data_IF_281639396907
#
_entry.id   IF_281639396907
#
_cell.length_a   1.000
_cell.length_b   1.000
_cell.length_c   1.000
_cell.angle_alpha   90.00
_cell.angle_beta   90.00
_cell.angle_gamma   90.00
#
_symmetry.space_group_name_H-M   'P 1'
#
loop_
_entity.id
_entity.type
_entity.pdbx_description
1 polymer ?
#
# COMPACT_ATOMS: atom_id res chain seq x y z
N UNK A 1 7.98 -7.09 -18.51
CA UNK A 1 7.32 -7.13 -17.25
C UNK A 1 6.70 -5.70 -16.49
N UNK A 2 7.40 -4.83 -16.32
CA UNK A 2 7.11 -3.83 -15.36
C UNK A 2 5.82 -3.07 -15.65
N UNK A 3 5.50 -3.33 -17.09
CA UNK A 3 3.93 -2.57 -17.49
C UNK A 3 3.20 -3.71 -17.29
N UNK A 4 3.37 -5.06 -16.81
CA UNK A 4 1.82 -5.96 -16.40
C UNK A 4 1.90 -5.06 -15.05
N UNK A 5 3.06 -5.33 -14.02
CA UNK A 5 2.63 -5.16 -12.57
C UNK A 5 2.28 -3.52 -12.45
N UNK A 6 2.60 -3.04 -13.04
CA UNK A 6 2.04 -1.35 -12.82
C UNK A 6 0.36 -1.64 -13.16
N UNK A 7 -0.09 -2.37 -14.05
CA UNK A 7 -1.39 -2.28 -14.75
C UNK A 7 -1.93 -2.92 -13.74
N UNK A 8 -1.41 -4.40 -12.87
CA UNK A 8 -1.93 -5.09 -11.89
C UNK A 8 -2.23 -4.28 -10.49
N UNK A 9 -1.16 -3.56 -10.29
CA UNK A 9 -1.20 -2.97 -8.87
C UNK A 9 -2.16 -1.72 -8.81
N UNK A 10 -2.56 -0.99 -10.47
CA UNK A 10 -3.39 0.07 -10.73
C UNK A 10 -4.72 -0.91 -10.53
N UNK A 11 -4.93 -2.05 -10.75
CA UNK A 11 -6.55 -2.11 -10.46
C UNK A 11 -6.73 -2.87 -9.13
N UNK A 12 -5.52 -3.53 -8.56
CA UNK A 12 -5.75 -3.90 -6.81
C UNK A 12 -5.88 -2.54 -6.26
N UNK A 13 -5.25 -1.46 -6.49
CA UNK A 13 -5.47 0.02 -5.61
C UNK A 13 -6.88 0.26 -6.34
N UNK A 14 -7.58 0.26 -7.44
CA UNK A 14 -8.74 0.69 -7.04
C UNK A 14 -9.88 1.07 -5.97
N UNK A 15 -9.91 -0.11 -5.22
CA UNK A 15 -11.04 0.13 -4.00
C UNK A 15 -10.60 1.58 -2.85
N UNK A 16 -8.69 1.67 -3.30
CA UNK A 16 -7.85 2.65 -1.92
C UNK A 16 -8.59 3.48 -2.66
N UNK A 17 -9.03 4.08 -3.38
CA UNK A 17 -9.48 5.01 -4.07
C UNK A 17 -10.87 5.33 -3.53
N UNK A 18 -12.06 4.96 -3.28
CA UNK A 18 -13.24 4.97 -2.51
C UNK A 18 -12.86 4.56 -1.68
N UNK A 19 -11.83 4.39 -0.48
CA UNK A 19 -11.57 4.15 0.82
C UNK A 19 -11.54 5.78 1.63
N UNK A 20 -12.21 6.28 2.78
CA UNK A 20 -12.49 6.97 3.19
C UNK A 20 -11.22 7.72 4.20
N UNK A 21 -10.25 6.56 4.47
CA UNK A 21 -8.91 6.39 5.44
C UNK A 21 -8.11 6.97 4.51
N UNK A 22 -8.03 6.86 3.33
CA UNK A 22 -6.77 7.28 2.06
C UNK A 22 -7.48 8.19 1.23
N UNK A 23 -6.40 9.69 1.85
CA UNK A 23 -6.26 10.73 0.67
C UNK A 23 -6.36 10.88 -0.42
N UNK A 24 -5.39 10.07 -1.10
CA UNK A 24 -4.98 10.16 -2.72
C UNK A 24 -3.74 8.56 -2.82
N UNK A 25 -4.46 8.54 -3.75
CA UNK A 25 -3.08 7.45 -4.37
C UNK A 25 -2.50 8.29 -5.59
N UNK A 26 -1.07 7.99 -5.33
CA UNK A 26 -0.29 8.75 -6.18
C UNK A 26 0.08 7.51 -7.16
N UNK A 27 0.82 6.90 -8.25
CA UNK A 27 1.21 6.48 -9.18
C UNK A 27 1.79 6.55 -10.22
N UNK A 28 3.54 6.17 -10.28
CA UNK A 28 3.79 6.44 -11.86
C UNK A 28 4.63 4.70 -12.08
N UNK A 29 4.60 4.00 -13.10
CA UNK A 29 4.76 2.58 -13.20
C UNK A 29 4.35 1.81 -12.10
N UNK A 30 5.30 1.04 -11.56
CA UNK A 30 5.19 0.24 -10.01
C UNK A 30 5.27 0.94 -9.02
N UNK A 31 5.65 2.22 -8.84
CA UNK A 31 6.01 3.23 -7.63
C UNK A 31 4.86 4.24 -7.56
N UNK A 32 4.43 3.60 -6.41
CA UNK A 32 3.13 4.24 -5.94
C UNK A 32 3.02 4.56 -4.25
N UNK A 33 2.45 5.82 -4.11
CA UNK A 33 2.27 6.33 -2.77
C UNK A 33 0.89 6.34 -2.37
N UNK A 34 0.16 5.59 -1.02
CA UNK A 34 -0.67 6.02 -0.68
C UNK A 34 -0.95 6.89 0.54
N UNK A 35 -1.30 8.10 0.50
CA UNK A 35 -1.51 9.11 1.72
C UNK A 35 -3.03 8.61 2.26
N UNK A 36 -2.69 8.47 3.32
CA UNK A 36 -4.12 8.59 4.48
C UNK A 36 -3.98 9.45 5.28
N UNK A 37 -5.12 9.21 5.33
CA UNK A 37 -5.97 10.28 6.41
C UNK A 37 -5.20 9.91 7.92
N UNK A 38 -4.34 11.61 8.22
CA UNK A 38 -3.95 11.27 10.05
C UNK A 38 -4.39 10.70 10.68
N UNK A 39 -4.15 9.95 11.42
CA UNK A 39 -5.46 8.82 12.60
C UNK A 39 -3.90 8.85 13.76
N UNK A 40 -3.77 9.93 14.63
CA UNK A 40 -2.77 10.26 15.59
C UNK A 40 -1.72 10.42 15.25
N UNK A 41 -0.67 10.02 15.66
CA UNK A 41 0.96 10.10 15.65
C UNK A 41 1.16 9.17 14.80
N UNK A 42 2.08 9.47 13.93
CA UNK A 42 3.03 8.64 12.20
C UNK A 42 1.91 7.34 12.10
N UNK A 43 1.02 7.74 11.63
CA UNK A 43 0.14 6.95 10.68
C UNK A 43 0.58 5.55 9.53
N UNK A 44 1.38 6.34 8.95
CA UNK A 44 1.83 5.78 7.83
C UNK A 44 3.01 4.73 8.18
N UNK A 45 3.66 5.20 9.29
CA UNK A 45 4.26 4.16 10.28
C UNK A 45 3.81 3.34 10.81
N UNK A 46 2.61 3.42 11.42
CA UNK A 46 1.98 2.02 12.09
C UNK A 46 1.74 0.93 11.32
N UNK A 47 0.81 2.08 10.03
CA UNK A 47 0.28 0.61 8.59
C UNK A 47 1.60 0.15 8.57
N UNK A 48 2.64 0.48 8.06
CA UNK A 48 3.76 -0.30 7.76
C UNK A 48 4.05 -1.44 8.60
N UNK A 49 4.29 -1.04 9.94
CA UNK A 49 4.82 -1.94 10.76
C UNK A 49 3.48 -3.37 11.04
N UNK A 50 2.00 -2.81 10.99
CA UNK A 50 0.97 -3.84 11.00
C UNK A 50 1.19 -4.81 10.02
N UNK A 51 1.38 -4.09 8.82
CA UNK A 51 1.76 -5.53 7.37
C UNK A 51 2.77 -6.24 7.35
N UNK A 52 3.71 -5.94 8.55
CA UNK A 52 4.93 -6.91 8.96
C UNK A 52 3.98 -8.26 8.96
N UNK A 53 3.07 -8.24 9.75
CA UNK A 53 2.46 -9.48 10.38
C UNK A 53 1.58 -10.29 9.16
N UNK A 54 1.47 -9.82 8.15
CA UNK A 54 1.30 -10.47 7.01
C UNK A 54 2.71 -10.68 5.60
N UNK A 55 3.67 -10.66 6.53
CA UNK A 55 5.40 -10.57 6.13
C UNK A 55 5.64 -10.21 4.68
N UNK A 56 5.52 -8.72 5.08
CA UNK A 56 5.17 -7.79 4.13
C UNK A 56 6.35 -5.98 4.38
N UNK A 57 7.21 -5.90 4.08
CA UNK A 57 7.57 -4.82 4.35
C UNK A 57 7.72 -3.49 3.25
N UNK A 58 7.09 -2.52 3.60
CA UNK A 58 7.03 -1.32 3.19
C UNK A 58 7.24 -0.03 3.78
N UNK A 59 7.41 1.25 2.92
CA UNK A 59 8.19 2.40 3.91
C UNK A 59 7.10 3.10 3.67
N UNK A 60 7.41 3.45 4.99
CA UNK A 60 6.69 5.01 5.32
C UNK A 60 7.43 6.47 5.27
N UNK A 61 6.40 7.13 4.26
CA UNK A 61 6.71 9.08 3.86
C UNK A 61 5.92 9.82 5.06
N UNK A 62 5.95 9.96 6.38
CA UNK A 62 5.01 11.15 6.92
C UNK A 62 3.65 9.44 6.94
N UNK A 63 2.79 10.01 6.61
CA UNK A 63 1.39 9.31 6.72
C UNK A 63 1.85 9.06 4.91
N UNK A 64 2.55 8.66 4.18
CA UNK A 64 2.37 8.43 3.11
C UNK A 64 3.06 6.50 3.08
N UNK A 65 2.36 5.58 2.46
CA UNK A 65 2.96 4.53 2.58
C UNK A 65 3.24 3.85 1.30
N UNK A 66 4.50 3.67 1.03
CA UNK A 66 5.49 3.87 -0.50
C UNK A 66 4.99 2.11 -0.71
N UNK A 67 4.84 1.52 -2.48
CA UNK A 67 4.51 0.45 -2.76
C UNK A 67 5.89 0.67 -3.51
N UNK A 68 6.76 -0.33 -4.09
CA UNK A 68 7.98 -0.42 -5.03
C UNK A 68 7.88 -1.92 -4.89
N UNK A 69 7.58 -3.10 -6.06
CA UNK A 69 7.38 -3.95 -5.90
C UNK A 69 8.74 -4.40 -6.65
N UNK A 70 9.00 -5.45 -6.51
CA UNK A 70 10.54 -6.09 -7.71
C UNK A 70 9.94 -6.50 -8.59
N UNK A 71 10.86 -6.01 -9.97
CA UNK A 71 9.99 -6.67 -11.33
C UNK A 71 10.15 -8.17 -11.49
N UNK A 72 10.68 -8.96 -10.60
CA UNK A 72 9.98 -10.38 -11.03
C UNK A 72 8.93 -10.78 -10.02
N UNK A 73 8.45 -9.71 -9.06
CA UNK A 73 7.13 -10.20 -7.79
C UNK A 73 5.94 -11.22 -8.98
N UNK A 74 5.43 -11.99 -8.57
CA UNK A 74 4.47 -13.08 -8.90
C UNK A 74 2.97 -12.49 -8.71
N UNK A 75 1.99 -12.77 -9.30
CA UNK A 75 1.09 -11.99 -9.10
C UNK A 75 0.47 -12.47 -7.55
N UNK A 76 0.22 -13.69 -6.86
CA UNK A 76 0.04 -13.75 -5.51
C UNK A 76 0.88 -13.16 -4.59
N UNK A 77 2.10 -12.78 -5.05
CA UNK A 77 2.68 -11.88 -4.29
C UNK A 77 2.92 -10.32 -4.14
N UNK A 78 1.98 -9.79 -5.36
CA UNK A 78 1.51 -8.49 -5.53
C UNK A 78 0.65 -8.22 -4.47
N UNK A 79 -0.45 -9.18 -4.70
CA UNK A 79 -1.89 -9.53 -3.93
C UNK A 79 -1.61 -9.21 -2.89
N UNK A 80 -0.87 -9.86 -2.16
CA UNK A 80 -0.05 -10.27 -0.59
C UNK A 80 0.19 -8.55 -0.54
N UNK A 81 1.33 -8.06 -0.99
CA UNK A 81 1.59 -6.50 -1.15
C UNK A 81 0.48 -5.59 -0.72
N UNK A 82 -0.29 -5.50 -1.61
CA UNK A 82 -1.71 -5.22 -1.24
C UNK A 82 -2.79 -5.20 -0.14
N UNK A 83 -2.72 -6.45 -0.25
CA UNK A 83 -3.79 -6.66 1.27
C UNK A 83 -2.97 -6.60 2.56
N UNK A 84 -1.21 -6.69 2.58
CA UNK A 84 -0.99 -6.15 4.02
C UNK A 84 -1.14 -4.90 4.20
N UNK A 85 -1.24 -3.65 2.79
CA UNK A 85 -1.48 -2.74 3.19
C UNK A 85 -2.94 -2.13 3.80
N UNK A 86 -3.89 -2.97 3.32
CA UNK A 86 -5.11 -2.95 3.48
C UNK A 86 -5.35 -3.64 4.90
N UNK A 87 -4.37 -4.24 5.58
CA UNK A 87 -4.31 -4.94 7.03
C UNK A 87 -4.12 -4.04 7.76
N UNK A 88 -2.86 -3.80 7.48
CA UNK A 88 -2.47 -2.01 7.86
C UNK A 88 -3.12 -1.29 8.62
N UNK A 89 -4.06 -0.72 7.32
CA UNK A 89 -5.01 0.29 7.84
C UNK A 89 -6.08 -0.29 8.60
N UNK A 90 -6.67 -1.44 8.52
CA UNK A 90 -7.59 -2.08 9.47
C UNK A 90 -7.15 -1.74 10.55
N UNK A 91 -6.00 -2.21 11.04
CA UNK A 91 -5.44 -2.51 12.57
C UNK A 91 -5.00 -1.18 12.71
N UNK A 92 -5.13 -0.18 12.16
CA UNK A 92 -4.42 1.57 12.83
C UNK A 92 -5.61 1.93 12.81
N UNK A 93 -7.29 1.95 12.23
CA UNK A 93 -7.89 2.95 11.91
C UNK A 93 -8.89 1.76 12.92
N UNK A 94 -8.78 0.67 13.65
CA UNK A 94 -9.90 0.56 14.63
C UNK A 94 -9.83 1.44 15.23
#
# INVERSE_FOLDING_TARGET
HAAWIGRELGDLLKPFEADERVAEVRRIGTMTGIEVVPHGERTGFRICVAARELGVITRPLGDVVILMPPLGITQPDLEQLVAAVRHGMDVVYA
#
